data_IF_738690715720
#
_entry.id   IF_738690715720
#
_cell.length_a   1.000
_cell.length_b   1.000
_cell.length_c   1.000
_cell.angle_alpha   90.00
_cell.angle_beta   90.00
_cell.angle_gamma   90.00
#
_symmetry.space_group_name_H-M   'P 1'
#
loop_
_entity.id
_entity.type
_entity.pdbx_description
1 polymer ?
#
# COMPACT_ATOMS: atom_id res chain seq x y z
N UNK A 1 -41.98 25.14 -15.22
CA UNK A 1 -40.43 24.53 -14.58
C UNK A 1 -39.44 25.08 -14.49
N UNK A 2 -39.40 24.76 -12.87
CA UNK A 2 -38.66 25.53 -11.61
C UNK A 2 -37.56 24.79 -11.63
N UNK A 3 -36.68 26.41 -12.32
CA UNK A 3 -34.75 26.06 -12.19
C UNK A 3 -34.02 25.34 -11.27
N UNK A 4 -34.59 25.23 -10.16
CA UNK A 4 -34.01 24.86 -8.41
C UNK A 4 -34.49 23.26 -9.04
N UNK A 5 -34.85 22.50 -9.02
CA UNK A 5 -34.81 21.33 -9.88
C UNK A 5 -33.94 20.61 -10.28
N UNK A 6 -33.92 21.44 -11.08
CA UNK A 6 -32.65 20.82 -12.17
C UNK A 6 -31.19 20.84 -11.98
N UNK A 7 -30.77 22.43 -10.59
CA UNK A 7 -29.76 22.24 -10.29
C UNK A 7 -29.72 20.93 -9.24
N UNK A 8 -30.54 20.87 -8.61
CA UNK A 8 -30.26 19.70 -7.60
C UNK A 8 -30.01 18.06 -7.96
N UNK A 9 -31.05 17.97 -9.19
CA UNK A 9 -30.18 16.66 -9.65
C UNK A 9 -28.86 17.10 -10.36
N UNK A 10 -28.56 17.78 -10.86
CA UNK A 10 -27.44 18.07 -11.43
C UNK A 10 -26.31 18.04 -9.97
N UNK A 11 -26.44 18.52 -8.78
CA UNK A 11 -25.36 18.49 -7.70
C UNK A 11 -25.69 17.36 -7.49
N UNK A 12 -26.62 15.86 -7.08
CA UNK A 12 -26.38 14.72 -6.77
C UNK A 12 -25.97 14.05 -7.74
N UNK A 13 -26.30 14.21 -9.13
CA UNK A 13 -25.34 13.54 -10.02
C UNK A 13 -23.92 13.77 -10.23
N UNK A 14 -23.55 15.24 -9.60
CA UNK A 14 -21.83 14.95 -9.37
C UNK A 14 -21.45 14.57 -8.83
N UNK A 15 -21.73 14.63 -7.42
CA UNK A 15 -21.42 13.54 -6.40
C UNK A 15 -21.12 12.00 -6.16
N UNK A 16 -22.25 11.68 -6.92
CA UNK A 16 -22.09 10.05 -7.35
C UNK A 16 -21.23 9.69 -8.43
N UNK A 17 -20.83 10.37 -9.78
CA UNK A 17 -20.39 10.78 -10.38
C UNK A 17 -18.65 11.04 -10.13
N UNK A 18 -18.12 11.70 -8.93
CA UNK A 18 -16.87 11.82 -8.23
C UNK A 18 -16.20 10.50 -7.70
N UNK A 19 -17.20 9.43 -7.12
CA UNK A 19 -16.66 8.40 -6.23
C UNK A 19 -16.65 7.45 -7.69
N UNK A 20 -17.08 7.75 -9.36
CA UNK A 20 -16.21 6.80 -10.20
C UNK A 20 -15.80 6.99 -10.93
N UNK A 21 -14.96 8.51 -10.60
CA UNK A 21 -13.38 9.08 -11.11
C UNK A 21 -12.52 9.36 -10.33
N UNK A 22 -12.45 8.07 -9.06
CA UNK A 22 -11.17 8.73 -8.42
C UNK A 22 -10.64 6.85 -8.48
N UNK A 23 -10.61 5.98 -9.15
CA UNK A 23 -10.74 4.62 -9.04
C UNK A 23 -8.94 4.31 -9.44
N UNK A 24 -7.88 5.20 -9.12
CA UNK A 24 -6.55 4.93 -9.05
C UNK A 24 -5.44 5.23 -8.44
N UNK A 25 -5.83 5.54 -7.07
CA UNK A 25 -4.73 6.14 -6.25
C UNK A 25 -3.98 5.27 -5.73
N UNK A 26 -3.61 4.58 -5.14
CA UNK A 26 -2.68 3.06 -4.68
C UNK A 26 -2.41 1.70 -5.16
N UNK A 27 -2.91 2.07 -6.27
CA UNK A 27 -2.47 0.62 -7.27
C UNK A 27 -1.12 0.20 -7.66
N UNK A 28 -0.13 -0.58 -7.02
CA UNK A 28 1.44 -0.13 -7.25
C UNK A 28 1.56 -1.13 -9.16
N UNK A 29 2.79 -0.68 -9.50
CA UNK A 29 3.36 -1.21 -11.27
C UNK A 29 3.33 -2.75 -10.58
N UNK A 30 3.64 -3.66 -12.12
CA UNK A 30 3.77 -4.70 -11.91
C UNK A 30 5.50 -4.68 -11.63
N UNK A 31 5.75 -3.38 -12.56
CA UNK A 31 7.38 -2.99 -12.76
C UNK A 31 7.98 -3.10 -11.13
N UNK A 32 7.02 -2.03 -10.47
CA UNK A 32 7.46 -2.14 -8.84
C UNK A 32 7.94 -3.01 -8.21
N UNK A 33 6.81 -3.78 -8.29
CA UNK A 33 7.04 -5.68 -7.48
C UNK A 33 7.84 -6.29 -8.09
N UNK A 34 8.71 -6.07 -9.34
CA UNK A 34 9.12 -7.03 -10.09
C UNK A 34 10.86 -6.60 -9.22
N UNK A 35 11.02 -5.02 -9.59
CA UNK A 35 12.03 -4.43 -8.46
C UNK A 35 12.23 -5.06 -7.06
N UNK A 36 11.04 -4.77 -6.85
CA UNK A 36 10.88 -5.13 -5.22
C UNK A 36 11.53 -6.47 -5.14
N UNK A 37 11.25 -7.45 -5.58
CA UNK A 37 11.51 -8.90 -5.53
C UNK A 37 12.79 -8.70 -6.00
N UNK A 38 13.31 -8.55 -6.91
CA UNK A 38 14.73 -8.62 -7.29
C UNK A 38 15.53 -7.87 -5.80
N UNK A 39 14.94 -6.69 -5.25
CA UNK A 39 15.75 -6.29 -4.30
C UNK A 39 15.74 -6.81 -3.11
N UNK A 40 14.66 -7.13 -2.93
CA UNK A 40 14.78 -8.24 -1.26
C UNK A 40 14.90 -9.65 -1.54
N UNK A 41 15.53 -10.66 -2.96
CA UNK A 41 16.25 -11.79 -3.24
C UNK A 41 17.52 -11.27 -2.39
N UNK A 42 18.15 -9.86 -2.00
CA UNK A 42 19.88 -10.00 -1.66
C UNK A 42 19.76 -9.90 -0.10
N UNK A 43 19.87 -10.56 0.61
CA UNK A 43 19.94 -10.74 2.07
C UNK A 43 19.90 -9.71 2.70
N UNK A 44 21.50 -9.29 2.34
CA UNK A 44 21.77 -7.74 3.22
C UNK A 44 20.94 -6.59 2.53
N UNK A 45 20.96 -6.73 1.35
CA UNK A 45 20.45 -5.64 1.61
C UNK A 45 18.72 -5.26 1.61
N UNK A 46 17.89 -6.54 1.71
CA UNK A 46 16.74 -7.18 2.39
C UNK A 46 16.14 -5.85 3.22
N UNK A 47 17.19 -6.14 4.11
CA UNK A 47 16.93 -5.37 5.69
C UNK A 47 17.00 -3.98 5.52
N UNK A 48 17.44 -3.22 4.84
CA UNK A 48 17.74 -2.07 4.52
C UNK A 48 16.92 -1.30 3.71
N UNK A 49 16.55 -2.64 2.61
CA UNK A 49 14.80 -2.00 1.79
C UNK A 49 13.83 -2.38 2.24
N UNK A 50 13.48 -3.41 3.54
CA UNK A 50 12.55 -3.14 4.10
C UNK A 50 12.16 -1.84 5.13
N UNK A 51 13.33 -1.86 5.55
CA UNK A 51 13.27 -0.26 6.66
C UNK A 51 12.66 0.75 5.71
N UNK A 52 13.19 1.02 4.38
CA UNK A 52 13.12 2.18 3.76
C UNK A 52 11.77 1.98 3.15
N UNK A 53 11.33 0.82 2.30
CA UNK A 53 9.68 0.85 2.69
C UNK A 53 9.07 0.83 3.41
N UNK A 54 9.22 0.13 4.63
CA UNK A 54 8.47 0.21 5.80
C UNK A 54 7.64 1.76 6.80
N UNK A 55 9.33 2.64 6.52
CA UNK A 55 9.33 3.94 7.20
C UNK A 55 9.28 5.06 6.31
N UNK A 56 9.55 5.04 4.95
CA UNK A 56 9.96 6.06 3.59
C UNK A 56 8.47 6.53 3.39
N UNK A 57 8.45 7.60 2.61
CA UNK A 57 7.39 7.95 1.59
C UNK A 57 7.05 7.25 0.41
N UNK A 58 6.57 6.03 0.38
CA UNK A 58 6.21 5.23 -0.65
C UNK A 58 4.74 5.13 -0.63
N UNK A 59 4.14 4.19 -1.84
CA UNK A 59 2.88 3.64 -1.86
C UNK A 59 2.22 3.14 -0.88
N UNK A 60 1.13 3.30 0.05
CA UNK A 60 0.74 2.38 0.95
C UNK A 60 0.80 1.02 0.94
N UNK A 61 0.81 0.33 -0.24
CA UNK A 61 0.94 -0.86 -0.32
C UNK A 61 2.21 -1.33 -0.35
N UNK A 62 3.24 -0.29 -1.05
CA UNK A 62 4.43 -1.00 -0.63
C UNK A 62 5.47 -0.88 1.03
N UNK A 63 4.40 0.27 1.86
CA UNK A 63 5.12 0.60 2.96
C UNK A 63 4.22 -0.28 3.82
N UNK A 64 3.03 -0.50 3.36
CA UNK A 64 2.75 -2.18 4.26
C UNK A 64 3.04 -3.26 3.91
N UNK A 65 3.39 -3.38 2.97
CA UNK A 65 4.43 -4.94 2.81
C UNK A 65 5.93 -4.43 3.26
N UNK A 66 6.58 -3.40 3.51
CA UNK A 66 7.40 -3.73 4.19
C UNK A 66 7.36 -3.79 5.96
N UNK A 67 5.91 -3.05 6.31
CA UNK A 67 6.05 -3.39 7.80
C UNK A 67 5.69 -4.70 7.90
N UNK A 68 5.12 -5.57 7.31
CA UNK A 68 4.54 -6.19 7.40
C UNK A 68 5.54 -7.99 7.70
N UNK A 69 6.48 -7.70 6.62
CA UNK A 69 7.61 -8.65 6.70
C UNK A 69 8.51 -8.22 7.96
N UNK A 70 8.96 -6.75 8.25
CA UNK A 70 9.54 -6.58 9.57
C UNK A 70 8.88 -7.38 10.73
N UNK A 71 7.57 -7.29 10.87
CA UNK A 71 6.65 -7.95 11.92
C UNK A 71 6.31 -9.11 12.06
N UNK A 72 6.92 -9.86 10.45
CA UNK A 72 7.00 -11.53 10.30
C UNK A 72 8.31 -11.59 10.98
N UNK A 73 9.11 -11.25 10.48
CA UNK A 73 10.26 -11.33 10.81
C UNK A 73 10.78 -11.13 12.38
N UNK A 74 10.49 -10.64 13.25
CA UNK A 74 10.42 -9.93 14.48
C UNK A 74 9.70 -11.27 15.18
N UNK A 75 8.41 -11.94 14.61
CA UNK A 75 7.79 -13.00 15.01
C UNK A 75 8.78 -14.38 14.98
N UNK A 76 8.79 -14.58 14.27
CA UNK A 76 10.22 -15.52 13.64
C UNK A 76 11.54 -15.58 14.74
N UNK A 77 12.03 -14.34 14.75
CA UNK A 77 13.00 -14.50 16.11
C UNK A 77 12.42 -14.92 17.10
N UNK A 78 11.40 -14.44 17.80
CA UNK A 78 10.42 -14.93 18.81
C UNK A 78 10.41 -16.35 18.88
N UNK A 79 9.95 -16.70 17.88
CA UNK A 79 9.45 -17.97 17.65
C UNK A 79 10.78 -19.06 17.98
N UNK A 80 12.07 -18.62 17.05
CA UNK A 80 13.51 -19.14 16.57
C UNK A 80 13.93 -19.25 18.19
N UNK A 81 13.63 -17.87 19.23
CA UNK A 81 14.50 -18.30 20.90
C UNK A 81 13.55 -19.16 21.44
N UNK A 82 12.40 -18.87 21.81
CA UNK A 82 11.69 -20.11 22.61
C UNK A 82 12.00 -20.83 22.16
N UNK A 83 12.20 -21.79 21.09
CA UNK A 83 11.90 -23.19 20.54
C UNK A 83 13.91 -23.83 20.49
N UNK A 84 14.83 -22.55 20.29
CA UNK A 84 15.83 -23.32 20.71
C UNK A 84 16.62 -24.01 21.72
N UNK A 85 15.46 -24.43 22.92
CA UNK A 85 16.14 -25.38 23.83
C UNK A 85 14.93 -26.65 23.81
#
# INVERSE_FOLDING_TARGET
>A
MDYNYMEQHKQEQSQHQEHAITNHHDEVSIMTWIFILILTAIPFINLIALLVMAFGTFNPNINNFGKAVLILMAIGIIIGILTAF
#
